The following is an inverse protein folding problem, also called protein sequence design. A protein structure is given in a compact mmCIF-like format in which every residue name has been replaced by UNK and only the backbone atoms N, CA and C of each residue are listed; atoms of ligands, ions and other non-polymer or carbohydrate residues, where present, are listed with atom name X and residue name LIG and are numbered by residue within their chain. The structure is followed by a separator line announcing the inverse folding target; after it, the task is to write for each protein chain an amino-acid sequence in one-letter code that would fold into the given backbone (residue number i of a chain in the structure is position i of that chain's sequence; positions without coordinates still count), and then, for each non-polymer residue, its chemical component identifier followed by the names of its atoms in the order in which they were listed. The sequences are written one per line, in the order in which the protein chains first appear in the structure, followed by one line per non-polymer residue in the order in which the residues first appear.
data_IF_595816005317
#
_entry.id   IF_595816005317
#
_cell.length_a   1.000
_cell.length_b   1.000
_cell.length_c   1.000
_cell.angle_alpha   90.00
_cell.angle_beta   90.00
_cell.angle_gamma   90.00
#
_symmetry.space_group_name_H-M   'P 1'
#
loop_
_entity.id
_entity.type
_entity.pdbx_description
1 polymer ?
#
# COMPACT_ATOMS: atom_id res chain seq x y z
N UNK A 1 -6.34 7.29 2.34
CA UNK A 1 -6.60 6.45 1.04
C UNK A 1 -6.65 5.13 0.93
N UNK A 2 -7.14 4.47 0.49
CA UNK A 2 -7.29 3.06 0.33
C UNK A 2 -6.46 2.04 0.45
N UNK A 3 -6.65 1.30 1.43
CA UNK A 3 -5.77 0.05 1.81
C UNK A 3 -6.40 -1.23 0.09
N UNK A 4 -5.00 -1.65 -0.19
CA UNK A 4 -5.84 -2.42 -0.79
C UNK A 4 -4.86 -3.87 -0.66
N UNK A 5 -5.28 -5.20 -0.68
CA UNK A 5 -4.55 -6.58 -0.88
C UNK A 5 -3.85 -6.89 -1.68
N UNK A 6 -2.79 -6.75 -1.43
CA UNK A 6 -2.27 -7.32 -2.84
C UNK A 6 -1.54 -8.45 -2.69
N UNK A 7 -1.38 -9.43 -2.08
CA UNK A 7 -1.29 -10.53 -2.05
C UNK A 7 -2.24 -11.58 -2.35
N UNK A 8 -3.55 -11.05 -1.85
CA UNK A 8 -4.80 -11.73 -1.88
C UNK A 8 -5.06 -12.56 -0.84
N UNK A 9 -4.40 -12.65 0.01
CA UNK A 9 -3.98 -13.07 1.47
C UNK A 9 -4.85 -13.04 2.57
N UNK A 10 -5.78 -13.76 2.62
CA UNK A 10 -7.10 -13.52 3.77
C UNK A 10 -6.38 -12.69 5.11
N UNK A 11 -5.48 -13.23 5.64
CA UNK A 11 -5.09 -12.71 6.87
C UNK A 11 -4.30 -11.20 6.54
N UNK A 12 -4.10 -10.59 5.15
CA UNK A 12 -3.48 -8.97 5.65
C UNK A 12 -4.87 -8.32 4.82
N UNK A 13 -4.51 -6.97 5.80
CA UNK A 13 -5.23 -6.06 5.67
C UNK A 13 -5.72 -5.31 4.28
N UNK A 14 -7.02 -5.22 3.85
CA UNK A 14 -7.28 -4.03 2.81
C UNK A 14 -8.21 -4.99 2.04
N UNK A 15 -8.60 -3.97 1.07
CA UNK A 15 -10.16 -4.36 0.00
C UNK A 15 -9.03 -5.41 -1.14
N UNK A 16 -10.03 -6.18 -2.02
CA UNK A 16 -9.68 -7.20 -3.31
C UNK A 16 -9.20 -5.38 -4.40
N UNK A 17 -8.11 -5.88 -4.94
CA UNK A 17 -8.49 -4.74 -6.51
C UNK A 17 -9.27 -4.60 -6.83
N UNK A 18 -10.28 -5.43 -6.80
CA UNK A 18 -11.94 -5.40 -8.06
C UNK A 18 -12.98 -4.61 -7.03
N UNK A 19 -12.41 -4.41 -5.92
CA UNK A 19 -13.75 -3.52 -5.24
C UNK A 19 -13.11 -1.78 -4.79
N UNK A 20 -11.53 -1.90 -5.37
CA UNK A 20 -11.01 -0.29 -5.37
C UNK A 20 -11.95 0.60 -5.90
N UNK A 21 -12.49 0.73 -7.14
CA UNK A 21 -13.12 1.61 -8.00
C UNK A 21 -14.54 1.85 -7.13
N UNK A 22 -15.41 0.82 -6.60
CA UNK A 22 -16.55 1.10 -5.92
C UNK A 22 -16.10 1.57 -4.31
N UNK A 23 -15.17 1.09 -3.92
CA UNK A 23 -14.52 1.84 -2.98
C UNK A 23 -14.32 3.27 -3.03
N UNK A 24 -13.51 3.68 -3.61
CA UNK A 24 -13.27 5.18 -3.99
C UNK A 24 -14.26 5.85 -4.31
N UNK A 25 -15.40 5.68 -5.38
CA UNK A 25 -16.76 6.21 -5.02
C UNK A 25 -17.38 6.47 -3.83
N UNK A 26 -17.95 5.24 -3.51
CA UNK A 26 -18.65 5.08 -2.03
C UNK A 26 -17.61 6.01 -0.70
N UNK A 27 -16.28 6.28 -0.86
CA UNK A 27 -15.77 6.94 0.07
C UNK A 27 -15.99 8.24 -0.19
N UNK A 28 -16.28 8.69 -1.52
CA UNK A 28 -16.22 10.51 -2.45
C UNK A 28 -17.57 10.81 -1.88
N UNK A 29 -18.55 9.62 -2.51
CA UNK A 29 -20.06 9.89 -2.35
C UNK A 29 -20.22 9.84 -0.23
N UNK A 30 -19.42 9.83 0.51
CA UNK A 30 -19.29 9.96 2.07
C UNK A 30 -18.42 11.10 2.44
N UNK A 31 -18.02 11.96 1.04
CA UNK A 31 -17.57 13.17 1.47
C UNK A 31 -16.08 13.40 1.66
N UNK A 32 -15.40 12.19 1.69
CA UNK A 32 -14.16 11.58 2.36
C UNK A 32 -13.45 11.98 0.73
N UNK A 33 -11.89 12.96 1.07
CA UNK A 33 -11.12 13.16 0.21
C UNK A 33 -10.49 12.21 -0.04
N UNK A 34 -10.46 11.14 -1.06
CA UNK A 34 -9.60 10.33 -1.32
C UNK A 34 -8.15 10.64 -2.57
N UNK A 35 -7.01 10.40 -1.68
CA UNK A 35 -5.82 11.13 -2.30
C UNK A 35 -4.82 10.14 -2.92
N UNK A 36 -5.47 8.65 -2.47
CA UNK A 36 -4.34 7.95 -2.77
C UNK A 36 -4.59 6.07 -2.68
N UNK A 37 -3.93 5.39 -3.11
CA UNK A 37 -3.93 3.87 -2.72
C UNK A 37 -3.23 3.83 -1.96
N UNK A 38 -3.27 2.53 -0.79
CA UNK A 38 -2.30 2.00 -0.19
C UNK A 38 -2.06 0.12 -0.26
N UNK A 39 -0.83 0.40 0.00
CA UNK A 39 -0.21 -1.18 0.08
C UNK A 39 0.86 -1.64 0.53
N UNK A 40 0.65 -3.09 1.02
CA UNK A 40 2.11 -3.86 1.91
C UNK A 40 2.52 -5.04 0.71
N UNK A 41 3.77 -4.84 0.60
CA UNK A 41 4.16 -6.18 -0.07
C UNK A 41 4.26 -7.67 0.10
N UNK A 42 4.26 -8.55 -0.36
CA UNK A 42 4.42 -9.86 0.43
C UNK A 42 5.65 -9.86 1.20
N UNK A 43 5.13 -10.66 2.17
CA UNK A 43 6.10 -10.79 3.09
C UNK A 43 7.46 -11.89 2.81
N UNK A 44 7.41 -12.66 2.13
CA UNK A 44 8.08 -14.00 1.60
C UNK A 44 9.10 -13.34 0.72
N UNK A 45 8.74 -12.80 -0.64
CA UNK A 45 9.61 -12.66 -1.61
C UNK A 45 9.24 -10.76 -1.92
N UNK A 46 10.58 -10.49 -1.96
CA UNK A 46 10.54 -8.53 -2.93
C UNK A 46 9.70 -9.13 -3.96
N UNK A 47 10.47 -9.95 -4.51
CA UNK A 47 9.77 -10.21 -6.56
C UNK A 47 8.60 -10.33 -6.23
N UNK A 48 7.62 -10.89 -5.40
CA UNK A 48 6.10 -11.14 -5.45
C UNK A 48 5.05 -9.82 -5.11
N UNK A 49 6.32 -8.61 -4.19
CA UNK A 49 5.45 -7.40 -3.89
C UNK A 49 5.86 -7.00 -5.31
N UNK A 50 6.85 -6.76 -6.28
CA UNK A 50 6.47 -6.24 -7.66
C UNK A 50 5.08 -6.15 -8.09
N UNK A 51 4.90 -7.30 -8.27
CA UNK A 51 3.45 -7.36 -8.96
C UNK A 51 2.36 -6.34 -8.64
N UNK A 52 2.03 -6.90 -7.21
CA UNK A 52 1.15 -5.99 -6.64
C UNK A 52 1.26 -4.27 -6.83
N UNK A 53 2.63 -3.91 -6.36
CA UNK A 53 2.92 -2.46 -6.43
C UNK A 53 2.64 -2.20 -7.97
N UNK A 54 3.14 -2.73 -8.80
CA UNK A 54 2.79 -2.57 -10.29
C UNK A 54 1.27 -2.06 -10.52
N UNK A 55 0.38 -3.14 -10.23
CA UNK A 55 -1.08 -3.05 -10.16
C UNK A 55 -1.90 -2.23 -9.36
N UNK A 56 -1.11 -1.61 -8.04
CA UNK A 56 -1.59 -0.75 -7.51
C UNK A 56 -1.26 1.05 -8.03
N UNK A 57 -0.14 1.27 -8.66
CA UNK A 57 0.39 1.93 -9.05
C UNK A 57 -0.71 2.41 -10.77
N UNK A 58 -0.66 1.47 -11.73
CA UNK A 58 -2.02 1.19 -12.77
C UNK A 58 -3.07 1.90 -11.92
N UNK A 59 -3.71 1.32 -11.24
CA UNK A 59 -4.74 1.55 -11.02
C UNK A 59 -4.88 3.11 -9.48
N UNK A 60 -4.08 3.17 -9.71
CA UNK A 60 -4.05 4.85 -8.89
C UNK A 60 -4.02 5.29 -10.06
N UNK A 61 -3.43 5.63 -11.25
CA UNK A 61 -3.33 6.56 -12.27
C UNK A 61 -4.21 6.41 -13.21
N UNK A 62 -4.93 5.19 -13.54
CA UNK A 62 -6.16 5.21 -14.20
C UNK A 62 -7.39 6.11 -13.36
N UNK A 63 -7.48 6.11 -11.73
CA UNK A 63 -8.39 6.80 -11.03
C UNK A 63 -8.07 8.22 -10.94
N UNK A 64 -6.85 9.03 -11.49
CA UNK A 64 -6.25 9.72 -11.14
C UNK A 64 -5.59 10.11 -9.41
N UNK A 65 -5.47 9.36 -9.11
CA UNK A 65 -5.19 9.46 -7.73
C UNK A 65 -3.79 9.72 -7.63
N UNK A 66 -2.95 10.88 -6.59
CA UNK A 66 -2.05 11.21 -7.13
C UNK A 66 -0.93 10.42 -5.90
N UNK A 67 -1.51 9.95 -5.08
CA UNK A 67 -0.93 9.15 -4.17
C UNK A 67 -0.60 7.85 -4.28
N UNK A 68 0.19 6.98 -4.13
CA UNK A 68 0.95 5.77 -3.85
C UNK A 68 1.57 5.09 -2.97
N UNK A 69 0.63 4.84 -1.60
CA UNK A 69 1.70 4.69 -0.65
C UNK A 69 2.51 3.10 -0.66
N UNK A 70 3.68 3.14 -1.32
CA UNK A 70 3.73 1.17 -0.84
C UNK A 70 5.25 1.30 -0.67
N UNK A 71 5.88 0.76 -0.22
CA UNK A 71 7.22 0.11 0.42
C UNK A 71 7.23 0.74 1.84
N UNK A 72 7.80 -0.07 2.35
CA UNK A 72 8.28 -0.41 3.54
C UNK A 72 10.15 -0.31 3.78
N UNK A 73 10.65 -0.39 4.67
CA UNK A 73 12.34 -0.61 5.34
C UNK A 73 12.94 -1.83 3.79
N UNK A 74 12.52 -2.59 4.14
CA UNK A 74 12.68 -4.06 2.79
C UNK A 74 12.50 -3.69 1.82
N UNK A 75 11.44 -3.32 1.01
CA UNK A 75 11.13 -3.25 0.10
C UNK A 75 11.40 -1.74 -0.50
N UNK A 76 11.34 -0.62 0.07
CA UNK A 76 12.29 0.95 -0.38
C UNK A 76 12.08 0.90 -1.82
N UNK A 77 13.52 0.53 -2.31
CA UNK A 77 14.23 0.53 -3.59
C UNK A 77 13.13 0.13 -4.85
N UNK A 78 12.37 -1.15 -4.49
CA UNK A 78 11.81 -1.79 -5.42
C UNK A 78 10.45 -0.55 -5.56
N UNK A 79 9.70 -0.27 -4.79
CA UNK A 79 8.74 0.66 -4.24
C UNK A 79 9.01 1.53 -4.93
N UNK A 80 10.01 2.73 -4.88
CA UNK A 80 10.43 3.57 -5.88
C UNK A 80 10.61 3.41 -7.26
N UNK A 81 11.49 2.27 -7.66
CA UNK A 81 11.11 1.79 -9.02
C UNK A 81 9.79 1.21 -9.53
N UNK A 82 9.25 1.21 -8.95
CA UNK A 82 7.36 1.08 -9.47
C UNK A 82 6.56 2.16 -9.73
N UNK A 83 7.15 3.48 -8.83
CA UNK A 83 6.54 4.57 -8.59
C UNK A 83 5.50 5.08 -7.64
N UNK A 84 6.18 4.80 -6.36
CA UNK A 84 6.16 5.23 -4.77
C UNK A 84 5.85 6.68 -5.48
N UNK A 85 4.95 7.10 -4.17
CA UNK A 85 5.13 8.72 -4.31
C UNK A 85 5.30 8.69 -2.05
N UNK A 86 5.04 7.67 -1.77
CA UNK A 86 5.18 8.00 -0.07
C UNK A 86 5.98 6.10 0.30
N UNK A 87 6.67 6.15 0.63
CA UNK A 87 7.42 5.02 1.42
C UNK A 87 7.17 5.26 3.41
N UNK A 88 6.96 3.78 3.81
CA UNK A 88 7.28 4.11 5.28
C UNK A 88 8.05 3.11 5.87
N UNK A 89 9.02 3.81 6.47
CA UNK A 89 9.95 3.62 7.23
C UNK A 89 10.25 3.75 8.60
N UNK A 90 10.63 2.91 9.13
CA UNK A 90 10.82 1.91 10.27
C UNK A 90 11.93 2.01 11.01
N UNK A 91 12.02 0.36 10.99
CA UNK A 91 13.82 -0.24 11.26
C UNK A 91 15.00 0.58 10.84
N UNK A 92 14.54 0.87 9.39
CA UNK A 92 15.75 1.26 8.54
C UNK A 92 16.11 2.88 9.47
N UNK A 93 15.35 3.66 10.25
CA UNK A 93 15.51 4.96 10.81
C UNK A 93 15.18 4.95 12.47
N UNK A 94 14.97 4.08 12.73
CA UNK A 94 15.19 3.53 14.88
C UNK A 94 15.52 2.49 15.10
N UNK A 95 15.92 1.70 14.21
CA UNK A 95 16.24 0.28 14.57
C UNK A 95 15.13 -0.30 15.13
N UNK A 96 15.60 -2.35 15.30
CA UNK A 96 14.86 -3.18 15.67
C UNK A 96 13.60 -2.57 16.82
N UNK A 97 12.40 -3.06 16.62
CA UNK A 97 11.15 -2.97 17.55
C UNK A 97 11.53 -3.35 18.60
N UNK A 98 11.38 -2.44 19.83
CA UNK A 98 11.75 -2.70 21.42
C UNK A 98 10.57 -3.67 22.07
N UNK A 99 10.29 -4.02 22.82
CA UNK A 99 9.06 -4.94 23.33
C UNK A 99 8.14 -4.46 23.85
N UNK A 100 6.81 -4.65 23.34
CA UNK A 100 5.42 -3.72 24.14
C UNK A 100 5.49 -3.70 25.29
N UNK A 101 5.71 -2.51 25.84
CA UNK A 101 5.20 -2.40 27.56
C UNK A 101 4.17 -2.54 27.49
N UNK A 102 3.15 -3.62 28.05
CA UNK A 102 2.02 -4.02 28.24
C UNK A 102 1.41 -2.58 29.06
N UNK A 103 0.57 -1.76 29.14
CA UNK A 103 -0.04 -1.05 30.17
C UNK A 103 -1.14 -1.78 30.67
#
# INVERSE_FOLDING_TARGET
MIQLNLSNEPQKGGAAMSDCRSLVRSAQERGLVVVGLMGVGAADDPSNSRAGFRQLVELAEELGLPERSIGMSDDLDLAVAEGSTMVRVGTALFGPRGPRISA
#
